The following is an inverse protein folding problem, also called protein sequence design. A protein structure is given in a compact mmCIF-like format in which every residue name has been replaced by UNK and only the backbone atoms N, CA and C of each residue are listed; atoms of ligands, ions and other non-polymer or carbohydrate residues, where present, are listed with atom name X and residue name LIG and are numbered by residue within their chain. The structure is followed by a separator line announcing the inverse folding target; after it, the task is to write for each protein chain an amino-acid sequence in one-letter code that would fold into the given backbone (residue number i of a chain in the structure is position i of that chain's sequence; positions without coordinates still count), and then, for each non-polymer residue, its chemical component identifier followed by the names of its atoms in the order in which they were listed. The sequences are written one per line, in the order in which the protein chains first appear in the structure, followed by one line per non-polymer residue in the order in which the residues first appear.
data_IF_694601598019
#
_entry.id   IF_694601598019
#
_cell.length_a   1.000
_cell.length_b   1.000
_cell.length_c   1.000
_cell.angle_alpha   90.00
_cell.angle_beta   90.00
_cell.angle_gamma   90.00
#
_symmetry.space_group_name_H-M   'P 1'
#
loop_
_entity.id
_entity.type
_entity.pdbx_description
1 polymer ?
#
# COMPACT_ATOMS: atom_id res chain seq x y z
N UNK A 1 -31.31 -2.40 21.71
CA UNK A 1 -31.65 -1.71 20.16
C UNK A 1 -30.36 -0.61 20.04
N UNK A 2 -29.18 -1.73 19.63
CA UNK A 2 -27.62 -0.57 19.77
C UNK A 2 -27.60 -0.77 17.99
N UNK A 3 -27.61 0.87 17.71
CA UNK A 3 -27.39 1.65 17.01
C UNK A 3 -26.22 1.17 16.49
N UNK A 4 -25.62 0.37 15.07
CA UNK A 4 -24.95 0.17 14.26
C UNK A 4 -24.37 2.09 14.21
N UNK A 5 -23.35 2.31 14.41
CA UNK A 5 -22.70 3.64 14.26
C UNK A 5 -21.98 3.74 12.54
N UNK A 6 -22.90 3.77 11.42
CA UNK A 6 -22.18 3.78 9.96
C UNK A 6 -21.66 4.76 9.72
N UNK A 7 -21.23 5.53 10.03
CA UNK A 7 -19.95 6.68 9.73
C UNK A 7 -18.90 6.64 9.97
N UNK A 8 -17.58 5.58 10.18
CA UNK A 8 -16.06 5.72 9.90
C UNK A 8 -15.89 4.53 9.30
N UNK A 9 -14.49 5.19 7.96
CA UNK A 9 -13.70 4.26 6.99
C UNK A 9 -13.13 3.35 8.11
N UNK A 10 -13.84 2.13 8.35
CA UNK A 10 -12.55 1.21 8.83
C UNK A 10 -11.42 1.09 8.00
N UNK A 11 -10.52 1.57 8.10
CA UNK A 11 -9.10 0.33 7.75
C UNK A 11 -9.45 -1.11 9.18
N UNK A 12 -9.47 -2.22 8.42
CA UNK A 12 -10.55 -3.09 9.49
C UNK A 12 -8.63 -3.65 9.81
N UNK A 13 -8.29 -3.73 11.32
CA UNK A 13 -7.70 -4.92 11.62
C UNK A 13 -7.70 -6.09 11.21
N UNK A 14 -7.01 -6.98 10.73
CA UNK A 14 -7.04 -7.84 10.24
C UNK A 14 -7.28 -8.94 11.53
N UNK A 15 -8.23 -9.91 11.15
CA UNK A 15 -8.08 -11.11 12.33
C UNK A 15 -6.97 -12.39 11.80
N UNK A 16 -6.04 -12.24 12.93
CA UNK A 16 -4.93 -13.37 12.38
C UNK A 16 -5.56 -14.76 12.75
N UNK A 17 -5.78 -15.22 11.64
CA UNK A 17 -6.25 -16.87 11.59
C UNK A 17 -4.98 -17.44 10.97
N UNK A 18 -4.08 -18.17 12.25
CA UNK A 18 -2.70 -19.14 11.91
C UNK A 18 -1.86 -18.92 10.58
N UNK A 19 -1.43 -17.91 10.17
CA UNK A 19 -0.20 -18.23 9.26
C UNK A 19 -0.72 -17.35 7.95
N UNK A 20 -1.30 -16.45 8.18
CA UNK A 20 -1.75 -15.88 6.92
C UNK A 20 -3.09 -14.77 7.15
N UNK A 21 -2.71 -13.27 6.26
CA UNK A 21 -3.58 -12.60 5.65
C UNK A 21 -4.95 -13.05 5.12
N UNK A 22 -6.26 -12.78 5.66
CA UNK A 22 -7.00 -13.26 4.94
C UNK A 22 -7.52 -12.04 4.08
N UNK A 23 -7.53 -11.76 2.76
CA UNK A 23 -8.02 -10.91 2.12
C UNK A 23 -9.08 -11.26 1.27
N UNK A 24 -10.54 -11.10 1.85
CA UNK A 24 -11.57 -11.64 1.77
C UNK A 24 -12.55 -10.54 0.98
N UNK A 25 -12.71 -9.58 0.39
CA UNK A 25 -12.97 -8.23 -0.59
C UNK A 25 -12.69 -8.17 -1.72
N UNK A 26 -13.34 -8.11 -2.73
CA UNK A 26 -12.93 -8.04 -4.04
C UNK A 26 -13.16 -5.74 -4.11
N UNK A 27 -12.50 -5.83 -5.22
CA UNK A 27 -12.94 -4.42 -6.26
C UNK A 27 -14.56 -4.42 -6.22
N UNK A 28 -15.02 -3.14 -5.86
CA UNK A 28 -16.91 -2.97 -5.78
C UNK A 28 -16.97 -2.70 -7.68
N UNK A 29 -15.79 -2.25 -8.03
CA UNK A 29 -16.13 -2.09 -9.88
C UNK A 29 -15.04 -3.10 -10.32
N UNK A 30 -15.76 -3.37 -11.55
CA UNK A 30 -14.36 -4.01 -12.33
C UNK A 30 -13.61 -2.91 -13.14
N UNK A 31 -12.26 -3.08 -13.85
CA UNK A 31 -11.33 -1.69 -14.28
C UNK A 31 -12.51 -1.55 -15.71
N UNK A 32 -12.77 -2.24 -16.62
CA UNK A 32 -13.78 -1.58 -17.86
C UNK A 32 -15.16 -1.25 -17.54
N UNK A 33 -15.69 -1.31 -16.46
CA UNK A 33 -17.19 -0.41 -15.83
C UNK A 33 -16.69 0.96 -15.58
N UNK A 34 -15.43 1.04 -15.59
CA UNK A 34 -14.87 3.00 -15.47
C UNK A 34 -14.91 3.91 -17.11
N UNK A 35 -15.69 2.83 -18.02
CA UNK A 35 -15.92 3.63 -19.32
C UNK A 35 -16.81 4.55 -19.60
N UNK A 36 -17.59 4.68 -19.05
CA UNK A 36 -18.66 5.49 -19.15
C UNK A 36 -18.08 7.10 -19.27
N UNK A 37 -18.39 8.05 -20.80
CA UNK A 37 -17.55 9.22 -20.65
C UNK A 37 -18.48 10.03 -19.50
N UNK A 38 -17.24 10.63 -18.67
CA UNK A 38 -18.14 11.39 -18.00
C UNK A 38 -16.59 12.18 -17.35
N UNK A 39 -16.81 13.42 -16.83
CA UNK A 39 -15.38 14.21 -16.59
C UNK A 39 -14.13 14.43 -15.96
N UNK A 40 -14.59 13.19 -15.00
CA UNK A 40 -13.96 12.38 -14.26
C UNK A 40 -12.88 11.41 -15.15
N UNK A 41 -13.27 10.82 -15.94
CA UNK A 41 -12.82 9.98 -17.05
C UNK A 41 -11.77 10.89 -18.14
N UNK A 42 -12.31 12.15 -18.41
CA UNK A 42 -11.43 12.80 -19.06
C UNK A 42 -10.04 13.77 -18.37
N UNK A 43 -11.07 14.11 -17.10
CA UNK A 43 -9.40 14.55 -16.28
C UNK A 43 -8.57 13.01 -16.04
N UNK A 44 -8.71 12.10 -15.64
CA UNK A 44 -8.26 11.27 -15.56
C UNK A 44 -7.36 10.57 -17.08
N UNK A 45 -7.52 11.21 -17.93
CA UNK A 45 -7.25 10.96 -19.34
C UNK A 45 -6.18 12.06 -19.84
N UNK A 46 -6.39 13.64 -19.75
CA UNK A 46 -6.03 14.69 -20.12
C UNK A 46 -5.17 15.10 -19.30
N UNK A 47 -4.97 14.99 -17.91
CA UNK A 47 -3.89 15.29 -17.11
C UNK A 47 -3.98 14.05 -15.79
N UNK A 48 -3.07 13.09 -16.00
CA UNK A 48 -3.18 12.20 -15.25
C UNK A 48 -2.06 12.01 -14.03
N UNK A 49 -1.63 12.91 -14.01
CA UNK A 49 -0.66 13.59 -13.18
C UNK A 49 -1.26 14.43 -11.69
N UNK A 50 -2.14 15.15 -11.94
CA UNK A 50 -2.93 16.16 -11.55
C UNK A 50 -3.71 14.74 -10.96
N UNK A 51 -4.32 14.15 -11.60
CA UNK A 51 -5.73 12.96 -11.12
C UNK A 51 -4.90 12.53 -9.86
N UNK A 52 -3.99 11.73 -10.10
CA UNK A 52 -3.30 10.92 -9.33
C UNK A 52 -2.43 11.91 -8.14
N UNK A 53 -2.30 12.86 -7.73
CA UNK A 53 -2.02 13.91 -7.41
C UNK A 53 -3.15 14.07 -6.30
N UNK A 54 -4.25 14.22 -6.53
CA UNK A 54 -5.89 14.22 -5.91
C UNK A 54 -5.88 13.03 -5.19
N UNK A 55 -5.71 11.89 -6.12
CA UNK A 55 -6.04 10.69 -5.56
C UNK A 55 -4.91 10.27 -4.16
N UNK A 56 -3.68 10.71 -4.33
CA UNK A 56 -2.60 10.76 -2.84
C UNK A 56 -2.99 11.58 -1.77
N UNK A 57 -3.71 12.69 -2.10
CA UNK A 57 -4.20 13.96 -1.16
C UNK A 57 -5.67 13.07 -0.27
N UNK A 58 -6.47 12.56 -0.96
CA UNK A 58 -7.18 11.78 -0.50
C UNK A 58 -6.70 10.09 0.12
N UNK A 59 -5.79 9.72 -0.49
CA UNK A 59 -5.40 8.76 0.51
C UNK A 59 -4.30 9.15 1.82
N UNK A 60 -4.65 10.50 2.27
CA UNK A 60 -3.54 10.92 3.27
C UNK A 60 -2.00 10.73 2.44
N UNK A 61 -1.67 11.09 1.48
CA UNK A 61 -0.13 10.46 1.02
C UNK A 61 0.31 11.93 0.39
N UNK A 62 1.15 12.41 0.46
CA UNK A 62 2.04 13.45 -0.60
C UNK A 62 1.77 13.40 -1.70
N UNK A 63 0.92 14.98 -2.34
CA UNK A 63 0.79 15.16 -3.02
C UNK A 63 1.55 14.89 -4.20
N UNK A 64 2.76 15.51 -4.22
CA UNK A 64 4.08 14.99 -5.27
C UNK A 64 4.64 13.55 -5.42
N UNK A 65 4.22 12.67 -4.46
CA UNK A 65 4.59 11.60 -4.12
C UNK A 65 4.81 10.69 -6.07
N UNK A 66 3.90 11.44 -6.97
CA UNK A 66 4.03 10.78 -8.38
C UNK A 66 5.86 11.43 -8.77
N UNK A 67 5.56 12.88 -8.83
CA UNK A 67 6.47 13.53 -9.00
C UNK A 67 8.28 12.80 -8.58
N UNK A 68 8.02 11.79 -7.73
CA UNK A 68 9.32 10.79 -7.13
C UNK A 68 9.17 10.03 -7.45
N UNK A 69 8.08 9.69 -7.65
CA UNK A 69 8.01 8.12 -8.16
C UNK A 69 6.89 7.86 -9.59
N UNK A 70 7.32 7.45 -10.12
CA UNK A 70 6.46 7.36 -11.82
C UNK A 70 5.41 6.31 -11.55
N UNK A 71 5.40 5.61 -10.69
CA UNK A 71 4.84 4.09 -10.05
C UNK A 71 4.09 4.79 -8.98
N UNK A 72 3.87 5.49 -8.67
CA UNK A 72 3.13 6.41 -7.38
C UNK A 72 1.61 5.57 -7.48
N UNK A 73 0.86 5.50 -8.64
CA UNK A 73 -0.50 4.64 -8.54
C UNK A 73 -0.29 3.56 -8.22
N UNK A 74 0.74 2.71 -8.47
CA UNK A 74 1.02 0.81 -8.15
C UNK A 74 0.70 1.06 -6.69
N UNK A 75 1.98 1.85 -6.06
CA UNK A 75 1.56 1.78 -4.44
C UNK A 75 0.44 2.41 -3.81
N UNK A 76 -0.34 3.18 -4.22
CA UNK A 76 -1.48 3.74 -4.18
C UNK A 76 -2.45 2.58 -3.93
N UNK A 77 -2.97 2.02 -5.64
CA UNK A 77 -3.02 0.77 -5.16
C UNK A 77 -3.20 -0.46 -4.68
N UNK A 78 -2.02 -0.54 -3.92
CA UNK A 78 -1.48 -1.65 -3.52
C UNK A 78 -2.07 -0.88 -1.92
N UNK A 79 -1.28 0.49 -1.15
CA UNK A 79 -2.52 0.90 0.12
C UNK A 79 -3.55 0.82 0.37
N UNK A 80 -4.65 1.21 -1.31
CA UNK A 80 -6.05 1.25 -1.20
C UNK A 80 -6.35 -0.63 -0.72
N UNK A 81 -5.64 -1.14 -1.06
CA UNK A 81 -5.89 -2.73 -1.41
C UNK A 81 -5.99 -3.09 0.42
N UNK A 82 -5.04 -3.15 0.29
CA UNK A 82 -4.03 -3.07 1.72
C UNK A 82 -5.25 -2.69 2.96
N UNK A 83 -5.87 -1.17 2.70
CA UNK A 83 -6.35 -0.64 4.28
C UNK A 83 -8.04 -1.58 4.22
N UNK A 84 -8.22 -1.98 2.83
CA UNK A 84 -9.44 -2.53 2.60
C UNK A 84 -9.73 -3.98 2.13
N UNK A 85 -8.49 -4.59 2.71
CA UNK A 85 -8.70 -5.71 2.63
C UNK A 85 -9.00 -6.76 1.29
N UNK A 86 -8.98 -5.90 0.17
CA UNK A 86 -9.13 -6.29 -1.01
C UNK A 86 -8.20 -7.14 -1.94
N UNK A 87 -8.84 -8.46 -2.06
CA UNK A 87 -7.76 -8.98 -3.09
C UNK A 87 -7.13 -8.99 -4.36
N UNK A 88 -5.88 -9.37 -4.46
CA UNK A 88 -5.41 -9.35 -5.68
C UNK A 88 -3.13 -9.83 -5.18
N UNK A 89 -2.87 -9.75 -6.05
CA UNK A 89 -0.93 -9.32 -5.87
C UNK A 89 -0.73 -8.05 -6.36
N UNK A 90 0.51 -7.84 -5.85
CA UNK A 90 1.97 -6.93 -6.59
C UNK A 90 1.86 -7.25 -7.66
N UNK A 91 2.13 -7.91 -8.28
CA UNK A 91 2.17 -8.40 -9.68
C UNK A 91 0.97 -8.13 -10.45
N UNK A 92 -0.25 -8.34 -10.14
CA UNK A 92 -1.29 -7.80 -10.56
C UNK A 92 -1.79 -6.51 -10.91
N UNK A 93 -1.36 -5.88 -9.64
CA UNK A 93 -0.99 -4.40 -9.21
C UNK A 93 -0.41 -3.86 -10.53
N UNK A 94 0.80 -4.36 -10.41
CA UNK A 94 1.98 -3.79 -11.48
C UNK A 94 1.62 -4.27 -13.05
N UNK A 95 0.77 -4.99 -13.01
CA UNK A 95 0.54 -5.39 -14.36
C UNK A 95 -0.38 -4.51 -14.78
N UNK A 96 -1.77 -4.57 -13.84
CA UNK A 96 -2.75 -3.21 -14.09
C UNK A 96 -2.72 -1.85 -14.36
N UNK A 97 -0.96 -1.57 -13.66
CA UNK A 97 -0.74 0.11 -13.73
C UNK A 97 0.38 0.61 -14.66
N UNK A 98 0.73 -0.65 -15.24
CA UNK A 98 2.03 -0.54 -16.22
C UNK A 98 1.61 -0.81 -17.42
N UNK A 99 0.42 -2.29 -17.88
CA UNK A 99 0.20 -2.48 -18.73
C UNK A 99 -1.58 -2.31 -19.54
N UNK A 100 -2.03 -1.81 -18.41
CA UNK A 100 -3.49 -1.19 -18.74
C UNK A 100 -3.59 -0.11 -18.82
N UNK A 101 -4.76 0.36 -19.27
CA UNK A 101 -5.23 2.03 -19.28
C UNK A 101 -5.03 2.48 -17.97
N UNK A 102 -3.98 3.17 -17.67
CA UNK A 102 -3.74 3.93 -16.31
C UNK A 102 -4.65 5.32 -16.03
N UNK A 103 -5.64 5.86 -16.53
CA UNK A 103 -6.57 6.33 -16.27
C UNK A 103 -7.90 5.43 -15.39
N UNK A 104 -7.80 4.07 -15.95
CA UNK A 104 -8.90 3.60 -15.43
C UNK A 104 -8.61 2.50 -14.12
N UNK A 105 -7.42 2.54 -13.83
CA UNK A 105 -6.81 1.76 -12.38
C UNK A 105 -6.86 2.58 -11.63
N UNK A 106 -6.75 4.30 -11.72
CA UNK A 106 -6.73 5.27 -11.08
C UNK A 106 -8.11 5.52 -10.47
N UNK A 107 -9.39 5.29 -11.40
CA UNK A 107 -10.66 5.66 -11.48
C UNK A 107 -11.10 4.63 -10.98
N UNK A 108 -10.79 3.52 -10.75
CA UNK A 108 -11.01 1.98 -9.70
C UNK A 108 -10.83 2.25 -8.49
N UNK A 109 -9.63 3.23 -8.29
CA UNK A 109 -9.30 3.39 -6.65
C UNK A 109 -9.99 4.48 -6.07
N UNK A 110 -10.43 6.07 -7.36
CA UNK A 110 -11.35 7.09 -6.86
C UNK A 110 -12.70 6.40 -6.40
N UNK A 111 -12.82 5.15 -7.18
CA UNK A 111 -14.52 5.23 -6.50
C UNK A 111 -14.24 4.15 -6.06
N UNK A 112 -13.64 3.24 -5.11
CA UNK A 112 -13.44 2.34 -4.03
C UNK A 112 -13.03 3.15 -2.99
N UNK A 113 -12.70 4.65 -3.06
CA UNK A 113 -12.56 5.48 -1.54
C UNK A 113 -14.26 6.58 -1.84
N UNK A 114 -14.83 6.28 -3.16
CA UNK A 114 -15.86 6.98 -2.89
C UNK A 114 -17.17 5.84 -2.12
N UNK A 115 -16.89 4.76 -2.83
CA UNK A 115 -17.81 3.41 -1.76
C UNK A 115 -17.50 3.31 -0.29
N UNK A 116 -16.43 3.99 0.20
CA UNK A 116 -15.98 3.79 1.51
C UNK A 116 -15.65 4.97 2.22
N UNK A 117 -16.70 6.13 1.46
CA UNK A 117 -16.89 7.48 2.30
C UNK A 117 -15.85 8.28 2.29
N UNK A 118 -14.42 7.94 1.62
CA UNK A 118 -12.73 9.10 1.78
C UNK A 118 -13.32 10.50 1.36
N UNK A 119 -13.31 11.30 2.10
CA UNK A 119 -13.97 12.72 1.09
C UNK A 119 -12.64 12.97 0.29
N UNK A 120 -12.82 13.82 -0.51
CA UNK A 120 -12.36 14.64 -1.93
C UNK A 120 -11.03 15.47 -1.44
N UNK A 121 -10.91 16.13 0.16
CA UNK A 121 -9.68 16.83 0.42
C UNK A 121 -9.47 16.14 1.69
N UNK A 122 -8.47 15.94 2.60
CA UNK A 122 -8.01 15.44 3.63
C UNK A 122 -7.19 16.59 4.40
N UNK A 123 -8.16 17.99 4.65
CA UNK A 123 -7.73 18.96 5.25
C UNK A 123 -7.18 18.47 6.66
N UNK A 124 -5.87 18.20 6.71
CA UNK A 124 -4.95 17.73 8.33
C UNK A 124 -5.34 19.10 9.01
N UNK A 125 -6.24 19.15 9.81
CA UNK A 125 -7.09 20.39 10.23
C UNK A 125 -6.62 20.37 11.69
N UNK A 126 -6.42 19.10 12.24
CA UNK A 126 -5.65 19.10 13.67
C UNK A 126 -5.20 17.69 14.21
N UNK A 127 -4.57 17.00 15.08
CA UNK A 127 -3.56 15.87 15.32
C UNK A 127 -4.62 15.32 16.20
N UNK A 128 -5.02 14.22 15.18
CA UNK A 128 -6.52 13.21 15.48
C UNK A 128 -7.30 13.18 14.62
N UNK A 129 -7.32 13.75 13.65
CA UNK A 129 -8.48 13.71 12.19
C UNK A 129 -7.77 13.12 11.40
N UNK A 130 -6.82 11.77 11.15
CA UNK A 130 -6.26 11.27 10.36
C UNK A 130 -7.85 10.31 9.82
N UNK A 131 -7.95 10.55 8.43
CA UNK A 131 -8.98 9.48 7.85
C UNK A 131 -8.19 8.25 7.69
N UNK A 132 -7.10 7.88 7.70
CA UNK A 132 -6.40 6.83 7.80
C UNK A 132 -6.27 6.58 8.95
N UNK A 133 -6.42 7.00 10.30
CA UNK A 133 -5.87 6.42 11.34
C UNK A 133 -4.67 5.50 11.73
N UNK A 134 -3.96 5.92 11.18
CA UNK A 134 -2.17 5.14 11.12
C UNK A 134 -1.79 5.62 12.53
N UNK A 135 -1.66 4.95 13.58
CA UNK A 135 -1.35 4.77 15.05
C UNK A 135 -0.43 4.26 15.71
N UNK A 136 0.39 3.22 14.69
CA UNK A 136 1.28 2.59 15.08
C UNK A 136 3.05 2.48 14.59
N UNK A 137 4.07 2.28 15.29
CA UNK A 137 5.34 2.74 14.69
C UNK A 137 5.57 1.42 14.10
N UNK A 138 7.13 1.35 12.96
CA UNK A 138 7.14 0.39 13.00
C UNK A 138 8.68 -0.14 14.38
N UNK A 139 8.59 -1.47 14.95
CA UNK A 139 9.01 -1.59 16.25
C UNK A 139 10.71 -1.35 15.97
N UNK A 140 10.77 -1.50 14.67
CA UNK A 140 12.47 -1.19 14.88
C UNK A 140 12.91 0.27 13.57
N UNK A 141 13.56 0.35 14.06
CA UNK A 141 14.01 1.48 13.36
C UNK A 141 15.38 1.12 11.71
N UNK A 142 15.07 1.72 11.16
CA UNK A 142 15.50 1.58 9.93
C UNK A 142 17.16 1.22 9.70
N UNK A 143 17.51 1.98 10.96
CA UNK A 143 18.98 1.86 10.71
C UNK A 143 20.00 1.06 11.80
N UNK A 144 18.89 -0.18 12.48
CA UNK A 144 19.69 -0.98 13.25
C UNK A 144 19.77 -2.51 12.52
N UNK A 145 19.90 -2.41 11.51
CA UNK A 145 20.95 -3.38 10.43
C UNK A 145 22.00 -4.19 11.49
N UNK A 146 23.15 -3.41 11.48
CA UNK A 146 23.93 -4.45 12.32
C UNK A 146 24.48 -4.79 13.49
N UNK A 147 23.03 -4.20 14.36
CA UNK A 147 22.96 -5.25 15.71
C UNK A 147 22.75 -6.53 15.55
N UNK A 148 22.27 -7.15 14.79
CA UNK A 148 22.01 -8.37 14.44
C UNK A 148 22.89 -8.91 13.07
N UNK A 149 24.17 -9.07 13.66
CA UNK A 149 24.83 -9.71 12.26
C UNK A 149 24.17 -11.13 11.43
N UNK A 150 23.83 -11.67 11.99
CA UNK A 150 23.12 -13.03 11.86
C UNK A 150 22.35 -12.89 10.64
N UNK A 151 21.42 -11.65 10.76
CA UNK A 151 19.95 -11.26 9.71
C UNK A 151 20.59 -10.34 8.99
N UNK A 152 21.88 -9.64 8.70
CA UNK A 152 22.19 -9.18 8.38
C UNK A 152 22.77 -9.76 7.08
N UNK A 153 23.73 -10.56 7.28
CA UNK A 153 24.50 -11.79 6.64
C UNK A 153 23.70 -12.65 6.09
N UNK A 154 22.21 -12.84 5.93
CA UNK A 154 21.14 -14.00 5.77
C UNK A 154 21.07 -13.16 4.63
N UNK A 155 19.87 -11.72 4.68
CA UNK A 155 19.89 -10.64 3.96
C UNK A 155 20.71 -10.32 2.75
N UNK A 156 21.93 -10.29 3.32
CA UNK A 156 23.26 -9.78 2.44
C UNK A 156 23.74 -11.24 1.31
N UNK A 157 24.12 -12.58 2.24
CA UNK A 157 23.97 -13.80 1.51
C UNK A 157 23.04 -14.38 0.49
N UNK A 158 21.84 -14.46 1.38
CA UNK A 158 20.56 -15.20 0.57
C UNK A 158 19.39 -14.10 0.44
N UNK A 159 19.70 -12.64 -0.19
CA UNK A 159 18.28 -11.73 -0.41
C UNK A 159 17.15 -12.52 -0.90
N UNK A 160 17.21 -13.29 -2.14
CA UNK A 160 16.32 -13.94 -2.44
C UNK A 160 15.38 -14.75 -1.64
N UNK A 161 16.25 -15.37 -0.78
CA UNK A 161 15.67 -16.29 -0.22
C UNK A 161 15.01 -15.49 1.14
N UNK A 162 15.21 -14.39 1.58
CA UNK A 162 14.55 -13.77 2.08
C UNK A 162 13.64 -13.22 2.09
N UNK A 163 13.66 -12.36 0.83
CA UNK A 163 12.62 -11.62 -0.10
C UNK A 163 11.39 -12.84 -0.03
N UNK A 164 11.39 -13.96 -0.53
CA UNK A 164 10.39 -14.62 -0.66
C UNK A 164 9.67 -14.93 0.51
N UNK A 165 10.65 -15.10 1.59
CA UNK A 165 10.05 -15.58 2.29
C UNK A 165 8.82 -14.38 3.28
N UNK A 166 9.39 -12.76 3.16
CA UNK A 166 8.69 -11.97 3.16
C UNK A 166 7.00 -11.62 2.57
N UNK A 167 7.74 -12.15 1.36
CA UNK A 167 6.53 -11.91 0.05
C UNK A 167 5.31 -13.04 0.64
N UNK A 168 6.06 -14.62 0.63
CA UNK A 168 4.80 -15.38 0.94
C UNK A 168 3.85 -14.94 2.17
N UNK A 169 4.51 -14.75 3.43
CA UNK A 169 3.95 -14.32 4.48
C UNK A 169 3.29 -13.13 4.52
N UNK A 170 3.50 -12.14 3.57
CA UNK A 170 2.62 -10.91 2.71
C UNK A 170 1.47 -11.46 2.03
N UNK A 171 1.29 -12.58 1.60
CA UNK A 171 0.40 -13.17 0.70
C UNK A 171 0.12 -12.17 -0.53
N UNK A 172 1.50 -12.82 -1.37
CA UNK A 172 2.20 -11.97 -2.33
C UNK A 172 2.96 -13.32 -3.41
N UNK A 173 2.75 -13.11 -4.64
CA UNK A 173 2.93 -14.14 -5.83
C UNK A 173 4.79 -14.06 -5.55
N UNK A 174 5.14 -15.19 -5.81
CA UNK A 174 6.61 -15.62 -5.68
C UNK A 174 7.17 -14.88 -7.05
N UNK A 175 6.40 -14.32 -8.27
CA UNK A 175 7.20 -13.73 -9.50
C UNK A 175 7.72 -12.19 -9.42
N UNK A 176 6.12 -12.07 -8.71
CA UNK A 176 6.84 -10.32 -7.81
C UNK A 176 7.95 -10.29 -7.39
N UNK A 177 8.82 -10.97 -6.33
CA UNK A 177 10.03 -10.50 -6.04
C UNK A 177 11.25 -10.60 -6.85
N UNK A 178 11.07 -10.81 -8.18
CA UNK A 178 11.91 -10.76 -9.63
C UNK A 178 11.56 -9.37 -9.59
N UNK A 179 11.08 -8.69 -9.08
CA UNK A 179 10.98 -7.14 -10.01
C UNK A 179 11.30 -6.17 -8.66
N UNK A 180 12.52 -5.44 -9.16
CA UNK A 180 13.23 -4.83 -8.36
C UNK A 180 11.92 -3.45 -7.34
N UNK A 181 11.32 -2.87 -8.23
CA UNK A 181 9.85 -2.46 -8.09
C UNK A 181 8.67 -2.50 -7.23
N UNK A 182 9.09 -3.75 -6.86
CA UNK A 182 7.85 -4.29 -5.91
C UNK A 182 8.01 -4.07 -4.60
N UNK A 183 9.62 -4.31 -4.08
CA UNK A 183 9.79 -4.26 -2.54
C UNK A 183 9.29 -2.85 -1.70
N UNK A 184 9.46 -1.58 -2.24
CA UNK A 184 8.72 -0.25 -1.64
C UNK A 184 7.43 -0.36 -1.51
N UNK A 185 6.05 -0.15 -2.31
CA UNK A 185 4.92 -1.16 -2.48
C UNK A 185 4.67 -2.12 -1.41
N UNK A 186 5.21 -3.23 -1.39
CA UNK A 186 5.39 -4.16 -0.34
C UNK A 186 5.51 -3.82 1.25
N UNK A 187 6.37 -2.87 1.32
CA UNK A 187 6.66 -1.99 2.81
C UNK A 187 5.58 -1.15 2.66
N UNK A 188 4.75 -0.74 1.66
CA UNK A 188 3.61 0.00 2.18
C UNK A 188 2.40 -0.77 2.34
N UNK A 189 2.47 -2.15 2.09
CA UNK A 189 1.27 -2.70 2.59
C UNK A 189 1.36 -3.54 3.72
N UNK A 190 2.33 -3.78 3.97
CA UNK A 190 2.75 -4.32 5.59
C UNK A 190 2.30 -3.03 6.35
N UNK A 191 3.29 -1.67 5.84
CA UNK A 191 2.80 -0.79 7.22
C UNK A 191 1.42 0.01 6.39
N UNK A 192 0.26 -0.35 5.48
CA UNK A 192 -1.00 0.00 5.90
C UNK A 192 -1.40 -1.29 6.40
N UNK A 193 -1.47 -2.61 6.23
CA UNK A 193 -1.62 -3.01 7.31
C UNK A 193 -1.86 -2.97 9.02
N UNK A 194 -0.65 -3.04 8.90
CA UNK A 194 -0.31 -2.71 10.36
C UNK A 194 -0.60 -1.81 11.06
N UNK A 195 -1.27 -0.68 9.95
CA UNK A 195 -1.55 0.70 10.44
C UNK A 195 -0.46 1.31 10.99
N UNK A 196 0.96 1.18 10.88
CA UNK A 196 1.76 1.93 10.66
C UNK A 196 2.23 3.31 10.20
N UNK A 197 2.31 4.51 11.27
CA UNK A 197 2.66 5.76 10.82
C UNK A 197 3.74 5.65 9.61
N UNK A 198 3.53 6.89 8.49
CA UNK A 198 4.71 6.70 7.45
C UNK A 198 3.88 7.65 6.41
N UNK A 199 4.55 7.02 4.67
CA UNK A 199 4.08 7.49 3.62
C UNK A 199 4.82 6.85 2.56
N UNK A 200 4.59 6.72 1.49
CA UNK A 200 4.10 6.06 0.39
C UNK A 200 5.67 6.47 -0.15
N UNK A 201 6.38 8.11 0.33
CA UNK A 201 7.46 8.68 -0.56
C UNK A 201 8.63 7.97 0.77
N UNK A 202 8.40 7.64 2.14
CA UNK A 202 9.26 7.30 3.47
C UNK A 202 9.12 6.26 2.98
N UNK A 203 8.45 5.41 2.73
CA UNK A 203 8.55 3.98 1.95
C UNK A 203 9.88 3.54 0.92
N UNK A 204 9.36 4.19 -0.30
CA UNK A 204 10.28 4.71 -1.53
C UNK A 204 11.63 4.88 -0.95
N UNK A 205 12.19 6.18 -0.11
CA UNK A 205 13.07 6.22 0.25
C UNK A 205 13.72 5.38 1.35
N UNK A 206 13.20 4.86 1.94
CA UNK A 206 13.98 3.46 3.21
C UNK A 206 14.24 2.33 2.09
N UNK A 207 13.83 2.27 1.05
CA UNK A 207 14.41 1.17 0.45
C UNK A 207 15.21 1.23 -0.72
N UNK A 208 15.15 2.64 -1.79
CA UNK A 208 15.94 3.27 -2.25
C UNK A 208 17.34 3.47 -1.07
N UNK A 209 17.35 4.14 0.03
CA UNK A 209 18.82 4.48 0.66
C UNK A 209 19.31 2.48 1.31
N UNK A 210 18.41 1.66 2.17
CA UNK A 210 18.86 0.49 2.31
C UNK A 210 18.27 -0.46 2.12
N UNK A 211 18.18 -0.97 0.69
CA UNK A 211 16.92 -2.10 0.98
C UNK A 211 17.13 -3.57 1.68
N UNK A 212 18.48 -3.70 2.20
CA UNK A 212 19.12 -4.62 3.32
C UNK A 212 17.91 -4.30 4.41
N UNK A 213 18.35 -2.84 4.87
CA UNK A 213 17.46 -2.38 6.31
C UNK A 213 16.20 -2.88 5.95
N UNK A 214 15.36 -2.09 5.00
CA UNK A 214 14.08 -2.23 4.84
C UNK A 214 13.46 -3.81 4.96
N UNK A 215 14.54 -4.88 4.41
CA UNK A 215 13.73 -6.06 4.37
C UNK A 215 13.88 -6.52 5.71
N UNK A 216 14.94 -6.80 6.22
CA UNK A 216 15.41 -6.62 8.11
C UNK A 216 14.11 -6.15 8.82
N UNK A 217 13.84 -5.14 8.53
CA UNK A 217 12.63 -4.20 9.35
C UNK A 217 11.19 -5.05 8.89
N UNK A 218 11.37 -4.95 7.24
CA UNK A 218 9.51 -5.84 7.53
C UNK A 218 9.48 -7.15 7.70
N UNK A 219 10.48 -8.17 7.33
CA UNK A 219 10.96 -9.26 8.31
C UNK A 219 10.77 -9.64 9.56
N UNK A 220 10.99 -8.23 10.36
CA UNK A 220 10.94 -8.55 11.95
C UNK A 220 9.69 -8.09 12.29
N UNK A 221 9.30 -7.16 11.96
CA UNK A 221 7.81 -6.65 11.74
C UNK A 221 6.71 -7.97 11.83
N UNK A 222 6.43 -8.65 10.85
CA UNK A 222 6.04 -9.77 10.13
C UNK A 222 6.12 -10.85 11.63
N UNK A 223 7.24 -11.27 11.76
CA UNK A 223 7.22 -12.13 13.12
C UNK A 223 7.24 -11.84 14.33
N UNK A 224 6.96 -10.52 14.47
CA UNK A 224 6.66 -9.59 15.95
C UNK A 224 5.00 -9.70 15.96
N UNK A 225 4.44 -9.64 14.75
CA UNK A 225 2.85 -10.05 14.81
C UNK A 225 2.19 -11.48 14.47
N UNK A 226 3.64 -12.12 14.40
CA UNK A 226 2.88 -13.90 14.46
C UNK A 226 3.20 -14.11 13.31
N UNK A 227 3.81 -13.90 12.31
CA UNK A 227 3.72 -14.08 10.39
C UNK A 227 5.07 -14.69 10.40
#
# INVERSE_FOLDING_TARGET
MTSLDTSQPIIIQPGISNEFYTFDNGWHQTFFGSFKPCPRSAFACFCSPCYIAKLNDRAGEYFLTYCINPYSLMALRTKVRAAFHIRGSLAEDCYTTCCCLYPCAAMQIEKELDHQNIPNVVVQTKPGDDVWKFENWWTQQLHHCCEDIGSCCLVCWCCPCTMYKIYDRADEDLLTCCWPMTLWPLRTKIRTLFRIRGSVCSDCLAVYCCPCCALIQMRRELKQQGL
#
